data_IF_994990747966
#
_entry.id   IF_994990747966
#
_cell.length_a   1.000
_cell.length_b   1.000
_cell.length_c   1.000
_cell.angle_alpha   90.00
_cell.angle_beta   90.00
_cell.angle_gamma   90.00
#
_symmetry.space_group_name_H-M   'P 1'
#
loop_
_entity.id
_entity.type
_entity.pdbx_description
1 polymer ?
#
# COMPACT_ATOMS: atom_id res chain seq x y z
N UNK A 1 -57.63 13.85 -7.49
CA UNK A 1 -57.37 14.80 -6.73
C UNK A 1 -56.40 14.20 -5.60
N UNK A 2 -55.41 14.85 -5.34
CA UNK A 2 -53.97 14.11 -5.47
C UNK A 2 -53.84 13.51 -4.30
N UNK A 3 -53.32 12.07 -3.98
CA UNK A 3 -52.19 11.60 -3.24
C UNK A 3 -50.88 12.04 -3.16
N UNK A 4 -50.12 13.03 -1.90
CA UNK A 4 -48.89 13.88 -1.83
C UNK A 4 -48.58 12.62 -1.30
N UNK A 5 -47.51 11.85 -1.59
CA UNK A 5 -46.65 10.52 -0.87
C UNK A 5 -45.16 11.51 -0.99
N UNK A 6 -44.79 12.49 0.32
CA UNK A 6 -44.16 13.28 0.20
C UNK A 6 -42.64 12.40 1.10
N UNK A 7 -41.80 11.41 1.01
CA UNK A 7 -40.46 10.88 1.81
C UNK A 7 -39.91 11.86 1.56
N UNK A 8 -39.29 11.96 3.23
CA UNK A 8 -38.15 12.81 3.57
C UNK A 8 -37.05 12.49 3.37
N UNK A 9 -36.39 13.20 2.23
CA UNK A 9 -35.27 12.83 2.00
C UNK A 9 -33.95 12.62 3.09
N UNK A 10 -33.60 11.81 3.36
CA UNK A 10 -32.56 11.27 4.75
C UNK A 10 -31.05 12.39 4.22
N UNK A 11 -31.28 12.32 5.13
CA UNK A 11 -29.36 13.41 5.26
C UNK A 11 -28.36 11.68 4.61
N UNK A 12 -27.72 11.96 3.91
CA UNK A 12 -26.52 11.26 3.20
C UNK A 12 -25.63 11.04 4.33
N UNK A 13 -25.38 10.04 5.45
CA UNK A 13 -24.28 9.63 6.35
C UNK A 13 -23.19 9.33 5.80
N UNK A 14 -22.39 9.82 5.66
CA UNK A 14 -20.86 9.54 5.54
C UNK A 14 -20.65 8.95 6.51
N UNK A 15 -20.05 7.23 6.18
CA UNK A 15 -20.08 6.50 7.04
C UNK A 15 -18.32 6.61 6.74
N UNK A 16 -17.54 7.21 7.74
CA UNK A 16 -15.97 6.57 8.06
C UNK A 16 -16.00 5.85 8.47
N UNK A 17 -15.73 4.45 7.66
CA UNK A 17 -15.29 2.95 7.94
C UNK A 17 -14.43 2.90 8.67
N UNK A 18 -13.72 2.47 9.81
CA UNK A 18 -12.64 2.53 10.55
C UNK A 18 -11.34 1.12 9.73
N UNK A 19 -11.85 0.66 8.84
CA UNK A 19 -11.21 -0.26 8.17
C UNK A 19 -10.35 -0.06 6.97
N UNK A 20 -10.17 1.47 6.49
CA UNK A 20 -9.40 1.50 5.71
C UNK A 20 -10.22 1.57 3.90
N UNK A 21 -11.26 0.55 4.18
CA UNK A 21 -11.79 0.82 2.49
C UNK A 21 -12.62 1.63 2.19
N UNK A 22 -11.91 2.89 1.15
CA UNK A 22 -12.25 3.88 1.22
C UNK A 22 -13.47 3.61 0.38
N UNK A 23 -14.97 3.96 0.36
CA UNK A 23 -15.81 4.06 -0.14
C UNK A 23 -15.70 4.53 -1.59
N UNK A 24 -15.40 3.81 -2.54
CA UNK A 24 -15.14 4.54 -3.91
C UNK A 24 -16.56 4.49 -4.81
N UNK A 25 -16.72 6.07 -4.44
CA UNK A 25 -18.14 6.55 -4.73
C UNK A 25 -17.37 6.64 -6.42
N UNK A 26 -18.04 6.52 -7.85
CA UNK A 26 -17.61 6.52 -8.71
C UNK A 26 -17.65 7.62 -9.49
N UNK A 27 -18.39 8.98 -8.76
CA UNK A 27 -17.72 10.21 -8.44
C UNK A 27 -16.49 10.62 -8.86
N UNK A 28 -15.61 10.20 -7.64
CA UNK A 28 -14.18 10.33 -7.49
C UNK A 28 -13.72 9.67 -8.06
N UNK A 29 -13.60 9.00 -9.38
CA UNK A 29 -12.93 8.28 -10.49
C UNK A 29 -12.76 8.99 -11.66
N UNK A 30 -13.66 9.82 -11.40
CA UNK A 30 -13.54 10.63 -12.63
C UNK A 30 -13.32 12.22 -12.87
N UNK A 31 -13.61 13.06 -11.35
CA UNK A 31 -12.67 14.36 -11.19
C UNK A 31 -11.67 14.33 -11.22
N UNK A 32 -10.47 15.38 -11.58
CA UNK A 32 -9.62 14.89 -12.12
C UNK A 32 -8.70 15.95 -10.66
N UNK A 33 -9.31 16.69 -9.96
CA UNK A 33 -8.89 17.03 -8.77
C UNK A 33 -9.13 15.88 -7.64
N UNK A 34 -10.14 15.31 -7.74
CA UNK A 34 -10.35 14.55 -6.63
C UNK A 34 -9.17 13.64 -6.72
N UNK A 35 -8.97 13.15 -7.78
CA UNK A 35 -8.25 11.95 -8.44
C UNK A 35 -6.87 12.49 -8.00
N UNK A 36 -6.54 13.79 -8.12
CA UNK A 36 -4.85 14.26 -8.15
C UNK A 36 -4.84 14.48 -6.29
N UNK A 37 -5.51 14.77 -5.64
CA UNK A 37 -5.81 14.84 -4.03
C UNK A 37 -5.39 13.38 -3.39
N UNK A 38 -6.16 12.48 -4.02
CA UNK A 38 -6.09 11.04 -3.96
C UNK A 38 -5.06 10.57 -4.14
N UNK A 39 -3.96 11.05 -5.04
CA UNK A 39 -2.94 10.57 -5.35
C UNK A 39 -1.27 10.98 -4.73
N UNK A 40 -1.69 12.08 -4.01
CA UNK A 40 -1.09 13.34 -2.67
C UNK A 40 -1.21 12.78 -1.89
N UNK A 41 -2.57 11.96 -1.15
CA UNK A 41 -2.54 11.50 -0.60
C UNK A 41 -1.72 9.86 0.14
N UNK A 42 -1.96 9.36 -0.98
CA UNK A 42 -1.30 8.28 -1.61
C UNK A 42 0.49 8.18 -1.13
N UNK A 43 0.87 9.53 -1.74
CA UNK A 43 2.51 9.89 -2.12
C UNK A 43 2.55 9.38 -0.41
N UNK A 44 2.40 10.72 0.37
CA UNK A 44 3.09 11.03 1.52
C UNK A 44 2.36 10.16 2.32
N UNK A 45 1.58 8.86 2.07
CA UNK A 45 1.16 7.20 3.14
C UNK A 45 2.47 6.21 2.57
N UNK A 46 3.20 6.76 1.13
CA UNK A 46 3.88 5.55 0.96
C UNK A 46 5.30 6.38 1.44
N UNK A 47 5.55 7.61 1.25
CA UNK A 47 6.64 7.84 1.91
C UNK A 47 6.79 7.53 3.61
N UNK A 48 5.52 7.62 4.08
CA UNK A 48 5.41 7.26 5.89
C UNK A 48 6.01 6.08 5.67
N UNK A 49 5.20 5.37 5.03
CA UNK A 49 5.34 3.19 4.88
C UNK A 49 6.30 3.13 4.83
N UNK A 50 7.39 3.70 3.94
CA UNK A 50 8.44 3.23 3.18
C UNK A 50 9.40 3.78 4.72
N UNK A 51 9.48 5.06 5.32
CA UNK A 51 10.04 4.84 6.05
C UNK A 51 9.79 4.47 7.33
N UNK A 52 8.97 3.89 7.71
CA UNK A 52 8.18 2.97 8.71
C UNK A 52 8.95 1.81 8.41
N UNK A 53 8.90 1.05 8.00
CA UNK A 53 9.34 -0.15 7.17
C UNK A 53 11.20 -0.17 7.19
N UNK A 54 11.73 0.74 7.13
CA UNK A 54 13.48 1.05 7.08
C UNK A 54 13.94 0.94 9.02
N UNK A 55 12.55 1.64 9.62
CA UNK A 55 12.46 1.25 10.90
C UNK A 55 12.13 0.19 11.63
N UNK A 56 11.47 -0.52 11.34
CA UNK A 56 11.32 -2.18 11.10
C UNK A 56 12.81 -3.01 11.27
N UNK A 57 12.80 -2.89 10.07
CA UNK A 57 14.66 -3.30 9.34
C UNK A 57 15.70 -3.45 10.42
N UNK A 58 15.54 -2.33 10.83
CA UNK A 58 16.54 -1.77 11.55
C UNK A 58 16.17 -2.31 13.40
N UNK A 59 15.28 -2.22 13.68
CA UNK A 59 14.80 -2.89 14.90
C UNK A 59 14.70 -4.66 15.11
N UNK A 60 14.45 -4.97 13.81
CA UNK A 60 14.55 -6.39 13.61
C UNK A 60 16.21 -7.02 13.96
N UNK A 61 16.96 -6.20 13.07
CA UNK A 61 18.15 -6.35 12.82
C UNK A 61 18.45 -6.69 14.58
N UNK A 62 18.23 -5.60 15.48
CA UNK A 62 18.84 -5.93 16.80
C UNK A 62 17.93 -7.13 17.94
N UNK A 63 16.48 -7.01 17.80
CA UNK A 63 15.49 -7.84 18.48
C UNK A 63 15.26 -9.26 17.80
N UNK A 64 15.19 -9.16 16.22
CA UNK A 64 14.82 -10.75 15.87
C UNK A 64 13.59 -11.24 16.42
N UNK A 65 12.49 -10.17 16.32
CA UNK A 65 11.63 -10.60 16.81
C UNK A 65 10.58 -11.14 15.53
N UNK A 66 9.69 -12.09 16.16
CA UNK A 66 8.73 -12.83 14.83
C UNK A 66 7.54 -11.88 14.74
N UNK A 67 7.16 -10.84 15.55
CA UNK A 67 5.56 -10.06 15.78
C UNK A 67 6.31 -8.95 14.61
N UNK A 68 7.70 -8.62 14.95
CA UNK A 68 8.30 -7.48 13.61
C UNK A 68 8.74 -7.75 12.68
N UNK A 69 8.91 -8.92 12.54
CA UNK A 69 9.29 -9.44 11.47
C UNK A 69 7.90 -10.06 10.04
N UNK A 70 6.60 -10.11 11.04
CA UNK A 70 5.33 -10.17 10.37
C UNK A 70 5.01 -8.83 9.89
N UNK A 71 4.85 -7.92 10.96
CA UNK A 71 4.71 -6.95 10.27
C UNK A 71 5.58 -5.98 9.20
N UNK A 72 6.18 -6.13 9.58
CA UNK A 72 7.32 -5.82 8.03
C UNK A 72 7.54 -6.58 6.80
N UNK A 73 6.53 -8.05 6.69
CA UNK A 73 6.18 -8.59 5.51
C UNK A 73 5.05 -7.79 4.63
N UNK A 74 3.94 -7.46 6.60
CA UNK A 74 3.08 -7.36 5.88
C UNK A 74 2.67 -5.36 5.19
N UNK A 75 3.75 -4.81 6.09
CA UNK A 75 4.24 -3.47 5.60
C UNK A 75 4.58 -3.47 4.00
N UNK A 76 5.57 -4.16 3.32
CA UNK A 76 6.79 -5.01 2.26
C UNK A 76 5.34 -5.40 0.97
N UNK A 77 4.72 -5.87 1.58
CA UNK A 77 3.26 -6.20 0.44
C UNK A 77 2.42 -4.80 0.20
N UNK A 78 2.21 -4.30 1.66
CA UNK A 78 1.56 -3.14 1.48
C UNK A 78 2.04 -2.13 0.55
N UNK A 79 2.99 -2.01 0.63
CA UNK A 79 3.82 -0.90 -0.16
C UNK A 79 3.87 -0.63 -1.78
N UNK A 80 4.25 -2.32 -1.71
CA UNK A 80 4.53 -3.27 -3.72
C UNK A 80 2.84 -2.84 -4.03
N UNK A 81 1.81 -2.81 -3.29
CA UNK A 81 0.41 -2.90 -3.66
C UNK A 81 0.31 -1.24 -3.77
N UNK A 82 0.22 -0.57 -2.84
CA UNK A 82 0.13 1.32 -2.90
C UNK A 82 0.99 1.86 -4.06
N UNK A 83 1.87 1.43 -3.95
CA UNK A 83 3.18 2.16 -5.39
C UNK A 83 2.29 1.64 -6.81
N UNK A 84 2.20 0.52 -7.19
CA UNK A 84 1.25 0.00 -8.05
C UNK A 84 -0.19 0.96 -7.83
N UNK A 85 -1.09 0.63 -7.56
CA UNK A 85 -2.07 1.62 -7.25
C UNK A 85 -2.28 3.14 -8.16
N UNK A 86 -0.81 3.91 -7.12
CA UNK A 86 -0.67 5.20 -7.06
C UNK A 86 0.08 5.46 -8.86
N UNK A 87 0.78 4.19 -9.34
CA UNK A 87 1.35 4.35 -10.38
C UNK A 87 -0.22 4.20 -11.52
N UNK A 88 -1.25 3.73 -11.49
CA UNK A 88 -2.24 3.29 -12.47
C UNK A 88 -2.88 4.61 -12.03
N UNK A 89 -3.28 5.23 -10.75
CA UNK A 89 -3.97 6.49 -10.89
C UNK A 89 -3.25 7.84 -11.31
N UNK A 90 -2.04 7.72 -11.49
CA UNK A 90 -0.76 8.96 -11.88
C UNK A 90 -1.48 8.66 -13.48
N UNK A 91 -0.70 7.62 -14.00
CA UNK A 91 -1.20 7.49 -15.27
C UNK A 91 -2.81 7.78 -16.02
N UNK A 92 -3.91 7.69 -15.39
CA UNK A 92 -5.36 7.75 -15.45
C UNK A 92 -5.33 8.86 -15.56
N UNK A 93 -4.79 10.03 -14.19
CA UNK A 93 -4.67 11.75 -14.44
C UNK A 93 -3.98 11.69 -15.71
N UNK A 94 -3.01 11.63 -15.75
CA UNK A 94 -2.07 11.91 -17.37
C UNK A 94 -2.86 11.89 -17.83
N UNK A 95 -3.61 10.87 -18.86
CA UNK A 95 -4.61 10.91 -19.68
C UNK A 95 -5.55 11.45 -19.63
N UNK A 96 -6.40 11.86 -18.59
CA UNK A 96 -7.93 13.08 -18.53
C UNK A 96 -7.19 13.99 -18.50
N UNK A 97 -6.65 14.75 -17.60
CA UNK A 97 -6.18 16.22 -17.24
C UNK A 97 -4.74 16.64 -18.21
N UNK A 98 -4.09 15.95 -18.51
CA UNK A 98 -2.62 16.28 -19.18
C UNK A 98 -1.82 16.58 -17.86
N UNK A 99 -2.02 15.94 -16.84
CA UNK A 99 -1.21 16.06 -15.87
C UNK A 99 -0.18 15.47 -15.20
N UNK A 100 1.07 15.50 -15.55
CA UNK A 100 2.43 14.68 -15.33
C UNK A 100 2.30 14.46 -13.82
N UNK A 101 2.68 13.62 -12.84
CA UNK A 101 3.02 13.58 -11.60
C UNK A 101 3.52 12.17 -11.87
N UNK A 102 5.06 12.61 -11.81
CA UNK A 102 5.94 11.23 -12.02
C UNK A 102 6.38 10.50 -10.60
N UNK A 103 5.92 9.92 -9.93
CA UNK A 103 6.39 8.97 -8.58
C UNK A 103 7.80 8.78 -8.26
N UNK A 104 8.49 8.44 -9.53
CA UNK A 104 10.22 8.29 -9.09
C UNK A 104 10.19 9.77 -8.51
N UNK A 105 9.73 10.65 -8.50
CA UNK A 105 10.34 12.39 -8.42
C UNK A 105 9.87 12.30 -6.76
N UNK A 106 8.56 12.01 -6.56
CA UNK A 106 8.39 12.01 -5.31
C UNK A 106 8.18 10.78 -4.46
N UNK A 107 8.83 9.43 -4.44
CA UNK A 107 8.54 8.59 -3.82
C UNK A 107 9.92 7.47 -4.07
N UNK A 108 10.71 7.53 -2.98
CA UNK A 108 11.89 6.89 -2.92
C UNK A 108 11.85 5.87 -3.79
N UNK A 109 12.77 5.15 -4.23
CA UNK A 109 13.15 3.58 -4.91
C UNK A 109 12.81 2.52 -3.65
N UNK A 110 11.69 2.00 -3.93
CA UNK A 110 11.91 0.55 -2.90
C UNK A 110 11.44 -0.61 -3.98
N UNK A 111 12.08 -1.39 -3.53
CA UNK A 111 12.52 -2.54 -4.32
C UNK A 111 12.24 -3.86 -3.01
N UNK A 112 11.32 -3.66 -2.33
CA UNK A 112 11.31 -4.53 -0.99
C UNK A 112 12.35 -4.91 -0.22
N UNK A 113 12.07 -5.50 1.00
CA UNK A 113 12.91 -5.25 1.82
C UNK A 113 13.70 -5.95 1.95
N UNK A 114 15.26 -5.22 2.19
CA UNK A 114 16.63 -6.16 2.10
C UNK A 114 17.04 -7.19 3.34
N UNK A 115 16.54 -7.17 4.10
CA UNK A 115 16.29 -7.63 5.89
C UNK A 115 14.99 -9.03 5.25
N UNK A 116 14.40 -8.69 4.84
CA UNK A 116 13.35 -10.10 4.10
C UNK A 116 14.34 -10.71 3.44
N UNK A 117 14.93 -10.37 2.33
CA UNK A 117 15.91 -11.07 1.45
C UNK A 117 17.16 -11.54 1.81
N UNK A 118 17.47 -11.38 2.70
CA UNK A 118 18.28 -11.81 3.49
C UNK A 118 17.93 -13.41 4.15
N UNK A 119 16.83 -12.76 4.76
CA UNK A 119 16.32 -14.01 5.59
C UNK A 119 15.78 -15.41 5.19
N UNK A 120 15.38 -14.82 3.75
CA UNK A 120 15.07 -16.13 2.54
C UNK A 120 15.99 -16.30 2.52
N UNK A 121 16.98 -15.74 1.35
CA UNK A 121 18.41 -16.24 1.16
C UNK A 121 18.92 -17.22 2.30
N UNK A 122 19.08 -16.66 3.31
CA UNK A 122 19.43 -17.63 4.52
C UNK A 122 18.93 -18.87 4.65
N UNK A 123 17.49 -18.75 4.57
CA UNK A 123 16.83 -20.67 4.77
C UNK A 123 16.95 -21.07 3.59
N UNK A 124 17.19 -20.72 2.57
CA UNK A 124 17.56 -21.07 1.72
C UNK A 124 18.69 -22.03 1.40
N UNK A 125 19.71 -21.54 1.85
CA UNK A 125 21.31 -21.99 2.01
C UNK A 125 21.17 -23.08 2.80
N UNK A 126 20.45 -22.86 3.82
CA UNK A 126 20.59 -24.10 5.31
C UNK A 126 19.36 -25.26 4.59
N UNK A 127 18.45 -24.87 3.90
CA UNK A 127 17.24 -25.87 3.55
C UNK A 127 18.25 -27.04 2.34
N UNK A 128 19.22 -26.35 1.71
CA UNK A 128 20.03 -27.34 0.98
C UNK A 128 21.42 -28.09 1.39
N UNK A 129 21.81 -28.02 2.74
CA UNK A 129 22.78 -28.87 3.21
C UNK A 129 22.09 -29.85 3.94
N UNK A 130 20.76 -30.26 4.04
CA UNK A 130 20.82 -31.16 4.94
C UNK A 130 20.04 -32.54 4.55
N UNK A 131 20.09 -32.87 3.31
CA UNK A 131 19.91 -33.68 2.40
C UNK A 131 20.60 -34.87 1.89
N UNK A 132 21.68 -34.39 2.17
CA UNK A 132 23.16 -35.66 2.02
C UNK A 132 23.64 -36.82 2.74
N UNK A 133 23.00 -37.15 2.60
CA UNK A 133 22.59 -39.04 3.49
C UNK A 133 24.15 -39.41 4.08
N UNK A 134 24.17 -39.86 5.60
CA UNK A 134 24.52 -40.60 6.00
C UNK A 134 23.88 -42.47 5.48
N UNK A 135 24.76 -42.85 4.71
CA UNK A 135 24.42 -44.18 4.75
C UNK A 135 25.79 -45.12 4.80
N UNK A 136 26.35 -45.91 5.80
CA UNK A 136 27.19 -46.74 5.95
C UNK A 136 28.08 -47.06 5.30
#
# INVERSE_FOLDING_TARGET
MDSKGESPRQPRQFRLSSTGDVVNSEEADNNPVLMEARLTEMIVSLQQLIKTNEQLEEALCETMDEDLLQALKENDELILRRRRAAAVLAAKLHERSGVDISLSDKVPPYAGSSVLKRIEDTRREKGEGRDGGMYL
#
